data_IF_536953476959
#
_entry.id   IF_536953476959
#
_cell.length_a   1.000
_cell.length_b   1.000
_cell.length_c   1.000
_cell.angle_alpha   90.00
_cell.angle_beta   90.00
_cell.angle_gamma   90.00
#
_symmetry.space_group_name_H-M   'P 1'
#
loop_
_entity.id
_entity.type
_entity.pdbx_description
1 polymer ?
#
# COMPACT_ATOMS: atom_id res chain seq x y z
N UNK A 1 -24.10 4.75 -10.84
CA UNK A 1 -24.77 3.96 -10.82
C UNK A 1 -24.15 2.95 -10.17
N UNK A 2 -22.71 2.66 -9.80
CA UNK A 2 -22.28 2.04 -9.13
C UNK A 2 -22.87 1.84 -7.42
N UNK A 3 -22.93 2.76 -6.70
CA UNK A 3 -23.27 2.72 -5.40
C UNK A 3 -24.39 1.86 -5.10
N UNK A 4 -26.00 1.89 -6.02
CA UNK A 4 -27.10 1.12 -6.36
C UNK A 4 -27.14 -0.21 -6.21
N UNK A 5 -26.07 -0.21 -7.21
CA UNK A 5 -25.53 -2.13 -7.47
C UNK A 5 -25.26 -2.67 -6.56
N UNK A 6 -24.14 -1.84 -5.48
CA UNK A 6 -23.22 -1.95 -4.80
C UNK A 6 -24.50 -2.33 -3.43
N UNK A 7 -25.02 -1.16 -3.12
CA UNK A 7 -26.14 -1.64 -2.18
C UNK A 7 -27.40 -3.08 -2.26
N UNK A 8 -27.37 -3.26 -3.87
CA UNK A 8 -28.68 -3.88 -3.93
C UNK A 8 -27.54 -5.54 -3.52
N UNK A 9 -26.23 -5.35 -4.17
CA UNK A 9 -25.44 -6.92 -3.61
C UNK A 9 -24.93 -6.76 -2.12
N UNK A 10 -24.71 -5.92 -1.63
CA UNK A 10 -24.71 -6.27 0.04
C UNK A 10 -26.18 -6.45 0.65
N UNK A 11 -27.32 -6.04 0.24
CA UNK A 11 -27.97 -6.27 0.93
C UNK A 11 -29.04 -7.69 0.46
N UNK A 12 -28.12 -8.17 -0.64
CA UNK A 12 -28.40 -9.54 -1.01
C UNK A 12 -27.75 -10.47 0.17
N UNK A 13 -26.92 -10.42 0.50
CA UNK A 13 -26.03 -10.82 1.36
C UNK A 13 -26.90 -11.33 2.96
N UNK A 14 -26.91 -12.45 3.26
CA UNK A 14 -26.79 -12.73 4.67
C UNK A 14 -26.58 -11.91 5.93
N UNK A 15 -27.43 -11.51 6.82
CA UNK A 15 -26.61 -10.30 7.78
C UNK A 15 -25.63 -10.70 8.50
N UNK A 16 -25.49 -12.54 8.50
CA UNK A 16 -24.61 -12.30 9.39
C UNK A 16 -23.07 -12.62 8.94
N UNK A 17 -23.08 -12.58 7.47
CA UNK A 17 -21.71 -12.46 6.60
C UNK A 17 -20.61 -11.14 7.06
N UNK A 18 -19.33 -11.66 7.12
CA UNK A 18 -18.58 -10.30 7.70
C UNK A 18 -17.99 -9.85 6.57
N UNK A 19 -16.99 -8.64 5.92
CA UNK A 19 -16.81 -8.37 5.02
C UNK A 19 -15.96 -8.78 4.68
N UNK A 20 -15.20 -9.94 5.62
CA UNK A 20 -13.74 -11.06 4.77
C UNK A 20 -14.62 -11.89 4.05
N UNK A 21 -15.76 -12.34 4.31
CA UNK A 21 -16.29 -13.64 4.14
C UNK A 21 -17.10 -13.40 2.81
N UNK A 22 -17.67 -11.54 2.46
CA UNK A 22 -17.96 -10.99 1.48
C UNK A 22 -17.00 -10.89 0.58
N UNK A 23 -16.14 -10.64 1.36
CA UNK A 23 -14.69 -10.34 0.26
C UNK A 23 -14.26 -11.16 -0.61
N UNK A 24 -14.14 -12.62 0.11
CA UNK A 24 -13.33 -14.16 -0.08
C UNK A 24 -14.31 -14.82 -1.19
N UNK A 25 -15.25 -14.56 -0.60
CA UNK A 25 -16.66 -16.03 -1.15
C UNK A 25 -18.13 -15.16 -1.67
N UNK A 26 -18.06 -14.22 -2.22
CA UNK A 26 -19.36 -13.49 -2.56
C UNK A 26 -19.23 -12.50 -3.59
N UNK A 27 -18.22 -12.38 -4.20
CA UNK A 27 -17.80 -11.83 -5.36
C UNK A 27 -17.56 -10.64 -5.37
N UNK A 28 -17.12 -9.48 -4.26
CA UNK A 28 -17.07 -8.56 -3.70
C UNK A 28 -15.45 -8.03 -4.55
N UNK A 29 -14.66 -8.56 -4.84
CA UNK A 29 -13.26 -8.99 -5.03
C UNK A 29 -13.40 -8.71 -6.67
N UNK A 30 -14.42 -9.35 -7.83
CA UNK A 30 -14.93 -8.84 -8.56
C UNK A 30 -15.53 -7.29 -8.87
N UNK A 31 -16.02 -7.57 -8.28
CA UNK A 31 -16.83 -5.68 -7.78
C UNK A 31 -16.09 -4.74 -7.81
N UNK A 32 -14.62 -4.58 -6.82
CA UNK A 32 -13.78 -4.26 -6.61
C UNK A 32 -12.62 -3.71 -8.21
N UNK A 33 -12.08 -4.75 -9.18
CA UNK A 33 -11.72 -4.62 -10.14
C UNK A 33 -12.44 -4.25 -11.58
N UNK A 34 -13.79 -4.45 -11.53
CA UNK A 34 -15.26 -3.07 -11.95
C UNK A 34 -14.78 -2.25 -11.88
N UNK A 35 -14.28 -1.53 -10.81
CA UNK A 35 -15.15 0.07 -10.21
C UNK A 35 -13.90 0.85 -9.93
N UNK A 36 -12.69 0.23 -9.97
CA UNK A 36 -11.30 1.14 -9.71
C UNK A 36 -11.16 1.73 -8.48
N UNK A 37 -11.84 1.21 -7.54
CA UNK A 37 -11.87 1.89 -5.90
C UNK A 37 -10.81 0.55 -5.21
N UNK A 38 -10.47 1.11 -4.08
CA UNK A 38 -9.60 0.97 -3.47
C UNK A 38 -10.60 -0.37 -2.10
N UNK A 39 -9.64 -1.52 -1.92
CA UNK A 39 -10.02 -2.51 -0.66
C UNK A 39 -10.50 -1.26 0.70
N UNK A 40 -9.70 -0.41 1.12
CA UNK A 40 -9.95 0.24 2.31
C UNK A 40 -11.11 1.11 1.98
N UNK A 41 -11.41 1.64 0.81
CA UNK A 41 -12.35 2.51 0.68
C UNK A 41 -13.82 1.52 0.66
N UNK A 42 -14.11 0.53 -0.45
CA UNK A 42 -15.00 -0.71 -0.03
C UNK A 42 -15.33 -1.03 1.27
N UNK A 43 -14.12 -0.89 2.27
CA UNK A 43 -14.47 -1.50 3.55
C UNK A 43 -15.03 -0.60 4.39
N UNK A 44 -14.73 0.99 4.10
CA UNK A 44 -15.06 1.70 4.77
C UNK A 44 -16.63 1.87 4.26
N UNK A 45 -17.31 1.74 3.39
CA UNK A 45 -18.74 1.77 2.38
C UNK A 45 -19.40 0.76 3.02
N UNK A 46 -18.89 -0.22 3.19
CA UNK A 46 -19.29 -1.68 4.02
C UNK A 46 -19.51 -1.34 5.23
N UNK A 47 -18.90 -0.93 6.73
CA UNK A 47 -19.27 -0.34 7.63
C UNK A 47 -19.77 0.90 7.52
N UNK A 48 -19.90 1.99 6.78
CA UNK A 48 -21.06 2.99 6.69
C UNK A 48 -22.57 2.79 6.54
N UNK A 49 -22.52 1.06 6.22
CA UNK A 49 -24.15 0.88 5.61
C UNK A 49 -24.78 -0.20 6.43
N UNK A 50 -24.27 -0.24 8.03
CA UNK A 50 -24.74 -1.05 9.07
C UNK A 50 -25.12 -2.27 8.92
N UNK A 51 -23.73 -2.96 8.74
CA UNK A 51 -24.01 -4.76 9.17
C UNK A 51 -22.52 -4.90 10.73
N UNK A 52 -23.84 -5.13 11.98
CA UNK A 52 -23.00 -5.90 13.06
C UNK A 52 -21.62 -6.92 12.98
N UNK A 53 -20.71 -6.59 13.37
CA UNK A 53 -20.12 -7.89 13.41
C UNK A 53 -20.32 -8.40 14.76
N UNK A 54 -21.15 -10.13 14.59
CA UNK A 54 -21.42 -10.83 15.32
C UNK A 54 -20.30 -11.19 16.08
N UNK A 55 -19.48 -11.16 17.14
CA UNK A 55 -18.25 -11.82 18.24
C UNK A 55 -18.66 -13.31 17.92
N UNK A 56 -17.95 -14.46 17.61
CA UNK A 56 -18.66 -15.71 18.15
C UNK A 56 -18.61 -15.91 19.85
N UNK A 57 -19.39 -15.52 20.41
CA UNK A 57 -19.98 -16.22 21.37
C UNK A 57 -20.97 -16.16 22.00
N UNK A 58 -22.35 -16.62 21.86
CA UNK A 58 -23.40 -16.44 22.81
C UNK A 58 -23.11 -17.37 23.87
N UNK A 59 -23.61 -16.79 25.28
CA UNK A 59 -24.56 -17.14 26.32
C UNK A 59 -25.25 -16.30 27.24
N UNK A 60 -26.56 -16.31 27.13
CA UNK A 60 -27.18 -15.65 27.99
C UNK A 60 -27.92 -14.58 28.27
N UNK A 61 -29.12 -14.12 28.56
CA UNK A 61 -30.04 -13.16 27.57
C UNK A 61 -30.20 -11.69 28.06
N UNK A 62 -31.65 -11.01 27.93
CA UNK A 62 -31.23 -9.31 27.91
C UNK A 62 -31.85 -8.92 29.44
N UNK A 63 -32.07 -7.85 29.55
CA UNK A 63 -31.92 -5.96 28.36
C UNK A 63 -30.82 -5.22 29.93
N UNK A 64 -30.54 -4.29 29.36
CA UNK A 64 -29.98 -2.73 30.37
C UNK A 64 -31.03 -2.42 31.61
N UNK A 65 -30.90 -2.38 32.46
CA UNK A 65 -31.37 -1.87 33.72
C UNK A 65 -32.04 -0.27 33.59
N UNK A 66 -32.70 0.62 33.74
CA UNK A 66 -33.67 1.38 33.55
C UNK A 66 -32.89 2.54 34.60
N UNK A 67 -31.70 2.62 34.73
CA UNK A 67 -30.79 3.71 35.58
C UNK A 67 -29.65 3.73 35.34
N UNK A 68 -29.06 5.28 35.06
CA UNK A 68 -27.40 5.68 34.98
C UNK A 68 -26.30 5.23 35.13
N UNK A 69 -25.11 4.80 34.83
CA UNK A 69 -23.81 4.06 35.86
C UNK A 69 -23.42 5.58 36.71
N UNK A 70 -22.19 5.37 37.41
CA UNK A 70 -21.91 6.87 37.98
C UNK A 70 -20.36 6.75 36.92
N UNK A 71 -20.15 7.95 36.78
CA UNK A 71 -19.30 8.70 35.91
C UNK A 71 -17.94 7.87 36.48
N UNK A 72 -17.70 7.43 35.40
CA UNK A 72 -16.33 6.38 35.06
C UNK A 72 -15.65 7.44 34.09
N UNK A 73 -14.25 7.71 35.07
CA UNK A 73 -13.28 8.02 34.00
C UNK A 73 -12.52 7.20 33.15
N UNK A 74 -13.01 7.53 32.00
CA UNK A 74 -12.02 6.77 30.15
C UNK A 74 -10.70 7.20 30.75
N UNK A 75 -10.07 6.54 30.89
CA UNK A 75 -8.45 6.55 30.75
C UNK A 75 -8.29 5.94 29.19
N UNK A 76 -8.07 6.61 27.89
CA UNK A 76 -7.82 5.77 26.68
C UNK A 76 -6.35 4.87 27.02
N UNK A 77 -6.59 3.41 26.58
CA UNK A 77 -5.60 2.66 26.13
C UNK A 77 -5.20 2.29 24.96
N UNK A 78 -3.88 3.52 24.92
CA UNK A 78 -3.21 3.12 23.51
C UNK A 78 -2.87 2.26 23.30
N UNK A 79 -3.11 0.89 22.70
CA UNK A 79 -2.37 0.03 22.15
C UNK A 79 -1.17 0.33 21.73
N UNK A 80 0.12 -0.41 22.35
CA UNK A 80 1.24 0.17 21.41
C UNK A 80 1.10 -1.07 20.64
N UNK A 81 1.40 -0.61 20.10
CA UNK A 81 2.26 -1.69 18.78
C UNK A 81 3.64 -2.09 18.66
N UNK A 82 3.94 -3.29 18.39
CA UNK A 82 5.46 -3.44 18.74
C UNK A 82 5.56 -3.42 17.56
N UNK A 83 7.39 -2.84 17.04
CA UNK A 83 7.52 -2.02 15.99
C UNK A 83 8.27 -3.70 15.97
N UNK A 84 8.44 -4.63 15.05
CA UNK A 84 9.28 -5.66 14.36
C UNK A 84 10.14 -5.34 14.17
N UNK A 85 11.40 -6.06 14.26
CA UNK A 85 12.81 -5.36 14.10
C UNK A 85 12.52 -5.23 11.93
N UNK A 86 13.33 -4.25 12.18
CA UNK A 86 13.06 -4.03 10.34
C UNK A 86 14.23 -4.65 9.58
N UNK A 87 14.26 -5.39 9.12
CA UNK A 87 14.92 -6.48 8.40
C UNK A 87 16.56 -6.03 7.62
N UNK A 88 16.25 -4.27 7.94
CA UNK A 88 17.60 -3.92 7.37
C UNK A 88 17.09 -3.46 5.64
N UNK A 89 18.22 -3.76 4.81
CA UNK A 89 17.69 -3.69 3.45
C UNK A 89 16.93 -4.46 2.79
N UNK A 90 15.77 -4.40 2.30
CA UNK A 90 14.91 -4.91 1.99
C UNK A 90 15.33 -4.75 0.19
N UNK A 91 15.94 -6.30 -0.48
CA UNK A 91 16.23 -5.73 -2.10
C UNK A 91 15.74 -6.78 -2.42
N UNK A 92 15.55 -6.53 -3.94
CA UNK A 92 14.51 -7.76 -4.99
C UNK A 92 15.31 -7.74 -6.19
N UNK A 93 15.61 -8.88 -6.80
CA UNK A 93 16.23 -9.11 -8.00
C UNK A 93 14.99 -8.51 -9.12
N UNK A 94 15.51 -8.07 -10.06
CA UNK A 94 14.73 -7.40 -11.42
C UNK A 94 15.59 -7.23 -12.23
N UNK A 95 14.65 -7.00 -13.37
CA UNK A 95 15.47 -6.99 -15.27
C UNK A 95 14.78 -5.69 -15.47
N UNK A 96 15.49 -4.77 -16.04
CA UNK A 96 15.29 -3.48 -17.45
C UNK A 96 16.28 -3.72 -18.23
N UNK A 97 15.10 -3.71 -19.35
CA UNK A 97 15.95 -3.54 -20.73
C UNK A 97 16.80 -4.58 -20.83
N UNK A 98 16.58 -5.83 -20.51
CA UNK A 98 17.49 -6.92 -20.36
C UNK A 98 18.34 -7.10 -19.78
N UNK A 99 18.62 -6.20 -18.87
CA UNK A 99 19.66 -6.30 -17.78
C UNK A 99 18.77 -6.30 -16.60
N UNK A 100 20.30 -7.18 -15.78
CA UNK A 100 19.79 -8.00 -14.72
C UNK A 100 20.25 -7.71 -13.63
N UNK A 101 19.62 -6.79 -12.49
CA UNK A 101 20.30 -6.36 -11.51
C UNK A 101 19.56 -7.71 -9.81
N UNK A 102 20.42 -8.11 -9.35
CA UNK A 102 20.24 -8.66 -8.26
C UNK A 102 19.92 -8.69 -7.12
N UNK A 103 20.22 -7.32 -6.88
CA UNK A 103 19.78 -6.68 -5.43
C UNK A 103 18.76 -5.23 -5.99
N UNK A 104 18.21 -5.31 -5.80
CA UNK A 104 17.38 -3.38 -5.98
C UNK A 104 16.25 -3.26 -5.05
N UNK A 105 16.92 -1.76 -3.89
CA UNK A 105 16.44 -1.93 -3.08
C UNK A 105 14.66 -1.14 -2.99
N UNK A 106 14.00 -1.78 -2.21
CA UNK A 106 12.73 -1.53 -2.24
C UNK A 106 12.48 -0.97 -0.66
N UNK A 107 12.24 0.64 -1.09
CA UNK A 107 12.29 1.56 0.00
C UNK A 107 10.33 1.78 0.45
N UNK A 108 9.71 1.03 1.15
CA UNK A 108 8.36 1.37 1.50
C UNK A 108 8.02 2.38 2.48
N UNK A 109 9.25 2.85 2.59
CA UNK A 109 9.05 4.48 3.44
C UNK A 109 9.50 5.78 2.24
N UNK A 110 10.02 5.57 1.15
CA UNK A 110 10.01 6.53 -0.30
C UNK A 110 9.08 6.83 -0.62
N UNK A 111 8.51 7.94 -1.07
CA UNK A 111 7.29 8.05 -2.13
C UNK A 111 7.69 8.52 -3.89
N UNK A 112 9.01 8.05 -3.74
CA UNK A 112 9.34 7.98 -5.37
C UNK A 112 10.73 7.19 -5.44
N UNK A 113 10.93 6.75 -6.89
CA UNK A 113 11.82 5.56 -7.31
C UNK A 113 12.67 6.50 -7.69
N UNK A 114 14.05 5.87 -7.97
CA UNK A 114 15.57 6.48 -7.21
C UNK A 114 16.41 5.72 -9.19
N UNK A 115 16.94 6.37 -9.64
CA UNK A 115 17.85 5.73 -10.19
C UNK A 115 19.49 6.20 -10.56
N UNK A 116 20.22 5.22 -10.31
CA UNK A 116 21.74 6.17 -10.60
C UNK A 116 22.00 6.55 -11.53
N UNK A 117 22.81 7.43 -11.56
CA UNK A 117 23.24 7.84 -13.32
C UNK A 117 23.50 7.09 -13.85
N UNK A 118 24.57 6.38 -13.23
CA UNK A 118 25.54 4.57 -13.64
C UNK A 118 24.63 4.02 -13.93
N UNK A 119 23.42 3.61 -13.41
CA UNK A 119 21.99 3.04 -13.42
C UNK A 119 21.80 3.10 -15.77
N UNK A 120 21.39 4.49 -15.29
CA UNK A 120 20.92 5.09 -16.50
C UNK A 120 21.77 5.08 -17.68
N UNK A 121 22.75 5.13 -17.73
CA UNK A 121 24.06 5.10 -18.81
C UNK A 121 24.16 3.73 -19.17
N UNK A 122 23.86 2.81 -18.29
CA UNK A 122 24.06 1.68 -18.33
C UNK A 122 22.66 0.56 -19.26
N UNK A 123 21.81 1.26 -18.98
CA UNK A 123 20.55 0.95 -19.60
C UNK A 123 20.69 1.67 -21.07
N UNK A 124 21.57 2.68 -21.31
CA UNK A 124 21.11 3.22 -22.38
C UNK A 124 20.10 4.31 -22.49
N UNK A 125 20.13 4.96 -20.79
CA UNK A 125 19.14 5.99 -20.94
C UNK A 125 19.33 7.26 -21.42
N UNK A 126 19.29 8.14 -22.94
CA UNK A 126 19.95 9.15 -22.72
C UNK A 126 19.01 10.76 -22.42
N UNK A 127 17.44 10.00 -23.06
CA UNK A 127 16.70 10.97 -22.56
C UNK A 127 16.39 11.19 -21.38
N UNK A 128 15.86 12.39 -20.62
CA UNK A 128 15.76 12.56 -19.41
C UNK A 128 14.69 13.85 -19.21
N UNK A 129 13.42 13.83 -19.04
CA UNK A 129 12.45 14.54 -18.80
C UNK A 129 13.09 15.75 -18.13
N UNK A 130 12.81 17.20 -17.65
CA UNK A 130 12.96 18.15 -16.62
C UNK A 130 12.33 17.65 -15.46
N UNK A 131 13.01 17.52 -14.47
CA UNK A 131 12.37 17.21 -13.19
C UNK A 131 12.87 18.81 -12.52
N UNK A 132 11.62 19.33 -12.04
CA UNK A 132 11.92 20.82 -11.32
C UNK A 132 10.95 20.28 -9.58
N UNK A 133 11.75 19.83 -9.18
CA UNK A 133 11.76 18.88 -7.70
C UNK A 133 13.16 19.23 -7.18
N UNK A 134 12.91 18.73 -5.67
CA UNK A 134 14.29 18.86 -4.32
C UNK A 134 13.82 17.69 -3.43
N UNK A 135 14.44 16.82 -3.58
CA UNK A 135 14.78 15.55 -3.07
C UNK A 135 15.29 15.13 -1.20
N UNK A 136 14.71 15.53 -0.41
CA UNK A 136 15.10 15.60 0.78
C UNK A 136 15.61 13.91 1.50
N UNK A 137 16.87 14.02 1.99
CA UNK A 137 17.77 12.37 2.18
C UNK A 137 17.66 12.66 3.27
N UNK A 138 17.65 10.74 3.68
CA UNK A 138 17.99 10.73 5.18
C UNK A 138 18.94 11.27 6.26
N UNK A 139 20.51 12.04 5.39
CA UNK A 139 21.49 12.41 5.81
C UNK A 139 20.93 13.79 5.90
N UNK A 140 19.71 14.26 6.05
CA UNK A 140 19.36 15.98 5.51
C UNK A 140 20.11 16.31 4.72
N UNK A 141 20.53 15.91 4.08
CA UNK A 141 21.02 17.05 2.16
C UNK A 141 19.58 16.69 1.42
N UNK A 142 19.73 17.90 0.24
CA UNK A 142 18.91 18.13 -0.60
C UNK A 142 19.75 17.92 -1.43
N UNK A 143 19.10 17.16 -2.67
CA UNK A 143 19.25 16.40 -3.93
C UNK A 143 18.54 17.19 -5.17
N UNK A 144 19.22 17.04 -6.53
CA UNK A 144 18.07 17.47 -7.25
C UNK A 144 18.72 16.62 -8.04
N UNK A 145 17.50 16.08 -8.55
CA UNK A 145 17.85 15.11 -10.14
C UNK A 145 18.06 15.85 -11.10
N UNK A 146 19.06 14.89 -12.23
CA UNK A 146 19.22 15.32 -13.11
C UNK A 146 17.68 15.67 -14.33
N UNK A 147 16.81 14.90 -13.80
CA UNK A 147 15.65 14.73 -14.72
C UNK A 147 14.87 13.15 -14.38
N UNK A 148 14.02 12.91 -15.32
CA UNK A 148 12.98 11.72 -14.83
C UNK A 148 13.11 11.23 -15.81
N UNK A 149 12.79 9.57 -15.90
CA UNK A 149 12.42 8.92 -17.02
C UNK A 149 11.26 7.88 -16.35
N UNK A 150 11.15 8.35 -17.72
CA UNK A 150 9.26 7.84 -17.28
C UNK A 150 8.64 6.34 -18.39
N UNK A 151 8.22 5.78 -17.92
CA UNK A 151 7.48 4.38 -18.38
C UNK A 151 8.78 3.70 -18.60
N UNK A 152 9.53 3.48 -17.31
CA UNK A 152 10.89 2.42 -17.61
C UNK A 152 10.18 1.28 -17.41
N UNK A 153 9.70 0.02 -18.09
CA UNK A 153 9.92 -1.42 -17.51
C UNK A 153 10.41 -1.79 -16.50
N UNK A 154 10.47 -2.17 -15.71
CA UNK A 154 10.98 -3.06 -14.65
C UNK A 154 10.15 -5.03 -14.62
N UNK A 155 10.86 -5.60 -14.71
CA UNK A 155 11.00 -6.82 -14.34
C UNK A 155 10.75 -8.02 -13.44
N UNK A 156 10.13 -8.42 -12.78
CA UNK A 156 10.50 -9.15 -11.44
C UNK A 156 9.70 -10.16 -11.25
N UNK A 157 10.44 -11.35 -11.66
CA UNK A 157 10.22 -12.48 -12.09
C UNK A 157 9.21 -12.56 -13.34
N UNK A 158 8.20 -12.98 -13.39
CA UNK A 158 6.80 -12.45 -14.68
C UNK A 158 6.12 -11.96 -14.82
N UNK A 159 6.40 -10.89 -13.86
CA UNK A 159 5.51 -9.75 -13.71
C UNK A 159 6.39 -8.68 -14.81
N UNK A 160 5.82 -7.62 -15.65
CA UNK A 160 5.99 -6.51 -15.89
C UNK A 160 5.07 -5.15 -15.07
N UNK A 161 5.84 -4.15 -14.86
CA UNK A 161 5.15 -3.23 -13.81
C UNK A 161 5.75 -1.47 -15.34
N UNK A 162 5.49 -1.03 -15.29
CA UNK A 162 6.09 0.53 -15.83
C UNK A 162 6.43 1.35 -14.67
N UNK A 163 7.60 1.93 -14.59
CA UNK A 163 7.93 2.63 -13.46
C UNK A 163 8.88 4.05 -13.87
N UNK A 164 8.78 5.02 -12.77
CA UNK A 164 8.82 6.56 -13.33
C UNK A 164 10.32 6.45 -11.91
N UNK A 165 11.33 6.75 -12.78
CA UNK A 165 12.63 6.85 -11.77
C UNK A 165 13.07 8.59 -11.99
N UNK A 166 13.57 8.89 -11.21
CA UNK A 166 14.16 10.21 -10.57
C UNK A 166 15.58 9.57 -10.83
N UNK A 167 16.27 10.55 -12.02
CA UNK A 167 17.71 10.12 -12.13
C UNK A 167 18.64 11.27 -11.37
N UNK A 168 19.08 10.30 -10.79
CA UNK A 168 20.43 11.02 -9.13
C UNK A 168 22.05 11.17 -9.68
N UNK A 169 22.67 11.68 -9.23
CA UNK A 169 24.27 11.33 -9.31
C UNK A 169 24.56 10.79 -8.11
N UNK A 170 23.79 9.66 -7.39
CA UNK A 170 24.06 8.44 -5.98
C UNK A 170 25.82 7.97 -6.52
N UNK A 171 26.58 8.17 -4.97
CA UNK A 171 27.81 7.07 -4.90
C UNK A 171 27.42 5.63 -4.53
N UNK A 172 27.71 5.13 -5.34
CA UNK A 172 28.00 3.94 -4.80
C UNK A 172 28.56 3.47 -3.72
N UNK A 173 28.07 3.35 -2.59
CA UNK A 173 28.69 2.88 -1.72
C UNK A 173 29.83 1.33 -1.98
N UNK A 174 31.18 1.79 -2.75
CA UNK A 174 31.53 0.63 -2.78
C UNK A 174 32.27 -0.40 -1.79
N UNK A 175 30.87 -0.99 -1.42
CA UNK A 175 31.21 -1.76 -0.12
C UNK A 175 31.47 -3.61 -0.81
N UNK A 176 32.29 -3.44 -1.26
CA UNK A 176 32.77 -5.12 -1.50
C UNK A 176 33.80 -5.24 -0.40
N UNK A 177 33.75 -6.01 0.74
CA UNK A 177 34.10 -7.26 1.28
C UNK A 177 33.40 -7.81 1.97
#
# INVERSE_FOLDING_TARGET
MKLKEFNAKVKSLPFYVTFEEAWDKHGLVEFFFTTSENKEEIHQLFRRHDFPIAPHAVNQPPSPPSSPPPSAKVQPTFKTLYKIEDPGQFSIPCQVNGHYFDRTLCDSGSCINLMPTQTAKLLGITRLQPAQISIGLANHTIAKPRGVVVDVLLEIGDIKIPVDFHVMNIKEDVTHH
#
